data_IF_411339871534
#
_entry.id   IF_411339871534
#
_cell.length_a   1.000
_cell.length_b   1.000
_cell.length_c   1.000
_cell.angle_alpha   90.00
_cell.angle_beta   90.00
_cell.angle_gamma   90.00
#
_symmetry.space_group_name_H-M   'P 1'
#
loop_
_entity.id
_entity.type
_entity.pdbx_description
1 polymer ?
#
# COMPACT_ATOMS: atom_id res chain seq x y z
N UNK A 1 35.51 29.32 43.96
CA UNK A 1 34.26 29.01 42.64
C UNK A 1 33.18 30.37 43.19
N UNK A 2 33.54 30.87 42.57
CA UNK A 2 32.59 32.27 42.42
C UNK A 2 31.07 32.02 41.52
N UNK A 3 30.04 31.37 41.94
CA UNK A 3 28.64 30.94 41.22
C UNK A 3 27.79 32.50 41.57
N UNK A 4 27.61 32.99 40.67
CA UNK A 4 26.77 34.01 40.28
C UNK A 4 25.77 33.91 40.11
N UNK A 5 24.37 34.91 40.39
CA UNK A 5 23.31 34.57 40.20
C UNK A 5 23.14 34.56 39.11
N UNK A 6 24.02 34.96 37.95
CA UNK A 6 23.44 35.01 36.35
C UNK A 6 23.81 33.36 35.96
N UNK A 7 25.19 32.89 36.82
CA UNK A 7 25.29 31.88 36.28
C UNK A 7 24.08 30.83 36.40
N UNK A 8 23.47 31.05 37.92
CA UNK A 8 22.80 29.76 38.50
C UNK A 8 20.94 29.78 37.88
N UNK A 9 21.08 30.85 37.49
CA UNK A 9 19.80 31.18 36.33
C UNK A 9 19.67 30.84 34.74
N UNK A 10 21.32 30.57 34.45
CA UNK A 10 21.33 30.32 33.05
C UNK A 10 21.48 28.71 32.97
N UNK A 11 22.49 28.01 34.00
CA UNK A 11 22.23 26.46 34.37
C UNK A 11 21.04 26.05 34.74
N UNK A 12 19.90 26.75 35.08
CA UNK A 12 18.60 25.87 35.66
C UNK A 12 17.72 26.12 34.59
N UNK A 13 17.68 27.55 33.67
CA UNK A 13 17.05 27.34 32.56
C UNK A 13 17.45 26.58 31.43
N UNK A 14 18.79 26.33 30.75
CA UNK A 14 19.33 24.86 30.02
C UNK A 14 18.78 23.53 31.10
N UNK A 15 18.95 23.32 32.13
CA UNK A 15 18.28 22.10 32.92
C UNK A 15 17.00 21.81 32.86
N UNK A 16 15.95 22.77 32.87
CA UNK A 16 14.21 23.02 32.62
C UNK A 16 13.95 22.51 31.26
N UNK A 17 14.55 23.30 29.96
CA UNK A 17 14.49 23.32 28.93
C UNK A 17 15.33 21.50 28.30
N UNK A 18 16.27 20.96 28.98
CA UNK A 18 16.74 19.61 28.67
C UNK A 18 15.19 18.55 29.33
N UNK A 19 15.44 18.88 30.64
CA UNK A 19 14.26 18.25 31.15
C UNK A 19 12.81 18.23 30.66
N UNK A 20 12.37 19.55 29.87
CA UNK A 20 11.03 18.96 29.41
C UNK A 20 11.34 18.95 28.21
N UNK A 21 12.08 19.01 26.91
CA UNK A 21 12.49 18.12 25.71
C UNK A 21 13.11 16.60 25.68
N UNK A 22 13.83 16.16 26.89
CA UNK A 22 14.54 14.87 27.09
C UNK A 22 13.27 13.94 26.71
N UNK A 23 12.36 13.74 27.50
CA UNK A 23 11.03 12.74 27.44
C UNK A 23 10.48 12.60 25.60
N UNK A 24 10.44 13.53 25.24
CA UNK A 24 10.16 13.15 23.42
C UNK A 24 11.56 12.78 22.88
N UNK A 25 12.92 12.58 23.02
CA UNK A 25 13.58 11.91 22.93
C UNK A 25 14.14 10.47 23.23
N UNK A 26 13.90 10.47 24.31
CA UNK A 26 13.93 9.08 25.40
C UNK A 26 12.91 8.43 25.56
N UNK A 27 11.56 8.80 25.02
CA UNK A 27 10.79 7.82 25.06
C UNK A 27 10.17 6.97 23.87
N UNK A 28 10.18 6.08 24.03
CA UNK A 28 10.04 4.93 23.57
C UNK A 28 8.56 4.65 22.53
N UNK A 29 7.51 5.50 23.14
CA UNK A 29 6.30 5.76 22.61
C UNK A 29 6.83 7.64 21.79
N UNK A 30 7.84 6.89 20.61
CA UNK A 30 7.52 7.63 19.34
C UNK A 30 6.22 7.18 18.64
N UNK A 31 5.38 8.14 18.51
CA UNK A 31 4.14 7.86 17.94
C UNK A 31 4.44 7.51 16.01
N UNK A 32 6.04 7.93 15.53
CA UNK A 32 6.13 6.90 14.90
C UNK A 32 5.88 5.23 14.88
N UNK A 33 5.15 5.28 15.88
CA UNK A 33 4.56 3.85 15.57
C UNK A 33 3.70 3.23 16.66
N UNK A 34 2.73 4.38 17.02
CA UNK A 34 1.60 4.40 17.02
C UNK A 34 0.73 3.25 16.81
N UNK A 35 0.72 2.49 17.51
CA UNK A 35 -0.72 1.12 17.19
C UNK A 35 -1.86 1.72 16.97
N UNK A 36 -2.17 1.89 15.78
CA UNK A 36 -3.51 2.23 15.01
C UNK A 36 -4.90 1.54 15.91
N UNK A 37 -5.62 1.84 17.08
CA UNK A 37 -6.68 1.15 17.81
C UNK A 37 -7.40 0.63 16.49
N UNK A 38 -7.42 0.31 15.18
CA UNK A 38 -7.58 -0.50 13.96
C UNK A 38 -6.80 -1.58 13.88
N UNK A 39 -6.59 -2.84 14.63
CA UNK A 39 -6.01 -3.62 14.16
C UNK A 39 -5.63 -4.18 12.69
N UNK A 40 -6.56 -3.73 11.39
CA UNK A 40 -6.50 -3.84 10.09
C UNK A 40 -6.00 -3.05 8.97
N UNK A 41 -5.53 -1.79 10.03
CA UNK A 41 -4.50 -0.62 9.85
C UNK A 41 -3.29 -1.21 8.34
N UNK A 42 -2.61 -2.14 8.81
CA UNK A 42 -1.51 -2.74 8.37
C UNK A 42 -1.58 -3.64 8.27
N UNK A 43 -2.68 -4.74 7.71
CA UNK A 43 -3.17 -5.76 7.14
C UNK A 43 -3.83 -5.44 5.52
N UNK A 44 -2.82 -6.45 4.83
CA UNK A 44 -3.59 -6.36 3.30
C UNK A 44 -4.59 -7.00 2.88
N UNK A 45 -5.23 -7.14 1.82
CA UNK A 45 -6.38 -8.01 1.39
C UNK A 45 -6.28 -8.28 0.18
N UNK A 46 -6.05 -9.31 -0.69
CA UNK A 46 -6.14 -9.55 -1.96
C UNK A 46 -7.76 -9.64 -1.88
N UNK A 47 -7.80 -8.81 -3.35
CA UNK A 47 -9.22 -8.14 -3.87
C UNK A 47 -10.17 -9.51 -4.43
N UNK A 48 -8.89 -10.91 -4.89
CA UNK A 48 -9.77 -12.13 -5.30
C UNK A 48 -10.50 -12.41 -4.23
N UNK A 49 -10.42 -12.58 -3.54
CA UNK A 49 -10.92 -13.51 -1.90
C UNK A 49 -12.32 -12.65 -2.09
N UNK A 50 -12.89 -11.67 -2.70
CA UNK A 50 -14.43 -11.06 -2.90
C UNK A 50 -14.38 -10.66 -3.78
N UNK A 51 -14.21 -11.63 -5.16
CA UNK A 51 -14.17 -11.02 -6.75
C UNK A 51 -15.19 -11.22 -6.91
N UNK A 52 -16.90 -12.05 -6.16
CA UNK A 52 -17.78 -11.65 -6.94
C UNK A 52 -18.35 -10.33 -6.50
N UNK A 53 -18.38 -10.04 -4.97
CA UNK A 53 -18.65 -8.27 -4.59
C UNK A 53 -18.01 -7.40 -5.34
N UNK A 54 -16.56 -7.62 -5.84
CA UNK A 54 -15.79 -7.09 -7.06
C UNK A 54 -16.23 -6.41 -8.62
N UNK A 55 -16.71 -7.81 -8.95
CA UNK A 55 -17.59 -8.01 -10.44
C UNK A 55 -18.65 -7.12 -10.46
N UNK A 56 -19.27 -7.39 -9.24
CA UNK A 56 -20.97 -6.87 -9.56
C UNK A 56 -20.60 -5.11 -8.82
N UNK A 57 -20.09 -4.78 -8.28
CA UNK A 57 -19.39 -3.28 -7.63
C UNK A 57 -18.35 -3.05 -7.37
N UNK A 58 -17.52 -3.06 -8.00
CA UNK A 58 -15.59 -2.74 -7.67
C UNK A 58 -16.01 -1.62 -6.53
N UNK A 59 -16.82 0.03 -6.68
CA UNK A 59 -16.56 1.10 -6.19
C UNK A 59 -17.41 0.70 -4.99
N UNK A 60 -18.09 0.34 -4.75
CA UNK A 60 -19.24 0.03 -3.33
C UNK A 60 -18.25 -1.12 -2.51
N UNK A 61 -17.37 -1.95 -3.06
CA UNK A 61 -16.56 -3.26 -1.94
C UNK A 61 -15.56 -2.66 -2.10
N UNK A 62 -14.74 -1.65 -2.70
CA UNK A 62 -13.79 -0.94 -2.45
C UNK A 62 -14.00 -0.01 -1.07
N UNK A 63 -14.87 0.76 -1.08
CA UNK A 63 -15.85 1.53 0.23
C UNK A 63 -15.90 0.85 1.37
N UNK A 64 -16.75 -0.26 1.03
CA UNK A 64 -16.61 -1.35 2.58
C UNK A 64 -15.69 -1.94 2.68
N UNK A 65 -14.57 -1.93 2.15
CA UNK A 65 -13.25 -2.18 3.02
C UNK A 65 -12.43 -1.89 3.27
N UNK A 66 -12.48 0.31 3.36
CA UNK A 66 -12.06 0.64 4.20
C UNK A 66 -12.93 1.03 4.91
N UNK A 67 -14.47 1.08 5.04
CA UNK A 67 -15.22 1.31 6.61
C UNK A 67 -15.09 0.37 7.40
N UNK A 68 -14.91 -1.55 6.98
CA UNK A 68 -14.14 -2.48 7.66
C UNK A 68 -12.59 -1.87 8.52
N UNK A 69 -11.93 -1.46 7.82
CA UNK A 69 -10.58 -1.01 8.32
C UNK A 69 -9.40 -1.17 8.06
N UNK A 70 -9.59 -1.82 6.90
CA UNK A 70 -8.48 -2.18 5.82
C UNK A 70 -7.76 -1.32 5.18
N UNK A 71 -6.77 -0.85 5.08
CA UNK A 71 -6.06 0.34 4.21
C UNK A 71 -5.10 0.19 3.20
N UNK A 72 -4.72 -1.51 3.03
CA UNK A 72 -4.07 -2.01 1.90
C UNK A 72 -5.40 -3.01 1.32
N UNK A 73 -4.85 -2.93 -0.30
CA UNK A 73 -5.25 -4.03 -1.05
C UNK A 73 -4.29 -4.21 -2.11
N UNK A 74 -4.58 -5.47 -2.32
CA UNK A 74 -4.01 -5.74 -3.76
C UNK A 74 -4.74 -6.46 -4.87
N UNK A 75 -4.57 -5.87 -5.85
CA UNK A 75 -5.20 -6.40 -6.99
C UNK A 75 -5.31 -7.06 -7.92
N UNK A 76 -6.44 -7.40 -8.84
CA UNK A 76 -6.31 -8.56 -9.55
C UNK A 76 -7.51 -8.53 -10.69
N UNK A 77 -6.93 -8.73 -12.09
CA UNK A 77 -8.22 -9.14 -13.39
C UNK A 77 -7.44 -7.45 -14.16
N UNK A 78 -6.26 -6.93 -14.16
CA UNK A 78 -6.30 -6.36 -15.09
C UNK A 78 -6.88 -6.62 -16.59
N UNK A 79 -6.91 -5.56 -17.39
CA UNK A 79 -7.85 -5.18 -18.54
C UNK A 79 -6.65 -4.24 -19.31
N UNK A 80 -5.36 -4.76 -20.03
CA UNK A 80 -3.96 -3.95 -19.93
C UNK A 80 -4.19 -3.47 -21.81
N UNK A 81 -5.06 -3.70 -21.97
CA UNK A 81 -5.86 -3.00 -23.68
C UNK A 81 -6.48 -1.74 -23.57
N UNK A 82 -7.64 -2.04 -22.44
CA UNK A 82 -8.41 -1.39 -22.38
C UNK A 82 -7.82 -0.09 -21.14
N UNK A 83 -6.53 -0.31 -20.31
CA UNK A 83 -6.34 0.40 -19.53
C UNK A 83 -7.09 0.52 -17.98
N UNK A 84 -7.54 -0.66 -17.66
CA UNK A 84 -8.34 -0.35 -16.92
C UNK A 84 -8.46 -1.89 -15.81
N UNK A 85 -8.90 -1.87 -14.58
CA UNK A 85 -9.41 -2.88 -13.79
C UNK A 85 -11.25 -2.88 -13.46
N UNK A 86 -12.03 -4.15 -13.63
CA UNK A 86 -13.18 -4.19 -13.71
C UNK A 86 -14.02 -2.74 -14.00
N UNK A 87 -13.99 -1.87 -15.29
CA UNK A 87 -14.57 -1.20 -15.76
C UNK A 87 -13.54 -0.01 -15.48
N UNK A 88 -12.66 -0.08 -14.08
CA UNK A 88 -12.67 1.43 -13.96
C UNK A 88 -11.31 1.77 -14.20
N UNK A 89 -11.21 2.98 -15.18
CA UNK A 89 -9.35 2.84 -15.40
C UNK A 89 -8.47 3.29 -14.93
N UNK A 90 -7.64 3.21 -14.88
CA UNK A 90 -6.30 3.14 -13.71
C UNK A 90 -6.29 4.34 -13.31
N UNK A 91 -6.24 5.77 -13.66
CA UNK A 91 -6.65 7.45 -13.29
C UNK A 91 -7.91 7.12 -12.02
N UNK A 92 -9.19 6.43 -12.16
CA UNK A 92 -9.87 6.80 -11.70
C UNK A 92 -10.17 5.66 -10.67
N UNK A 93 -9.42 4.58 -10.52
CA UNK A 93 -9.05 3.65 -9.49
C UNK A 93 -8.60 3.78 -8.95
N UNK A 94 -6.84 4.46 -9.23
CA UNK A 94 -6.51 5.54 -8.10
C UNK A 94 -7.14 6.11 -7.53
N UNK A 95 -7.68 7.24 -7.67
CA UNK A 95 -8.76 8.42 -7.14
C UNK A 95 -9.32 7.69 -6.37
N UNK A 96 -10.19 6.47 -6.61
CA UNK A 96 -11.06 5.31 -5.80
C UNK A 96 -10.71 5.27 -4.53
N UNK A 97 -9.29 4.75 -4.76
CA UNK A 97 -8.18 4.10 -3.54
C UNK A 97 -7.68 5.50 -2.29
N UNK A 98 -7.49 6.81 -3.54
CA UNK A 98 -7.29 7.54 -2.30
C UNK A 98 -8.19 8.19 -1.54
N UNK A 99 -8.98 8.31 -2.09
CA UNK A 99 -10.58 8.98 -1.25
C UNK A 99 -11.05 8.04 -0.32
N UNK A 100 -10.60 6.90 -0.47
CA UNK A 100 -11.02 5.54 0.74
C UNK A 100 -9.55 5.36 1.59
N UNK A 101 -8.65 6.05 1.38
CA UNK A 101 -7.17 6.05 2.15
C UNK A 101 -6.94 4.41 1.92
N UNK A 102 -6.93 3.93 0.42
CA UNK A 102 -6.44 2.77 0.53
C UNK A 102 -5.41 2.89 -0.07
N UNK A 103 -4.28 2.15 0.08
CA UNK A 103 -3.12 2.02 -0.68
C UNK A 103 -2.66 0.31 -1.74
N UNK A 104 -2.51 0.57 -2.64
CA UNK A 104 -2.04 -1.04 -3.27
C UNK A 104 -0.59 -0.71 -3.82
N UNK A 105 0.48 -1.46 -2.98
CA UNK A 105 1.59 -1.96 -3.19
C UNK A 105 1.31 -3.17 -4.36
N UNK A 106 0.94 -3.87 -4.54
CA UNK A 106 0.93 -4.94 -5.26
C UNK A 106 -0.22 -5.01 -6.46
N UNK A 107 -0.16 -5.94 -7.62
CA UNK A 107 -0.85 -6.16 -8.31
C UNK A 107 -0.96 -7.96 -8.47
N UNK A 108 -1.49 -8.91 -9.03
CA UNK A 108 -1.65 -9.80 -9.56
C UNK A 108 -1.89 -9.82 -11.07
N UNK A 109 -0.56 -9.87 -12.40
CA UNK A 109 -1.00 -9.64 -13.08
C UNK A 109 -0.34 -11.62 -14.19
N UNK A 110 -1.50 -11.54 -15.11
CA UNK A 110 -0.86 -12.73 -15.98
C UNK A 110 0.24 -12.31 -16.73
N UNK A 111 1.26 -13.39 -16.46
CA UNK A 111 2.83 -13.75 -16.58
C UNK A 111 3.02 -14.90 -17.05
N UNK A 112 2.29 -15.63 -17.56
CA UNK A 112 1.88 -17.13 -17.90
C UNK A 112 2.84 -17.45 -19.08
N UNK A 113 2.35 -16.69 -20.38
CA UNK A 113 3.32 -16.67 -21.65
C UNK A 113 4.45 -15.47 -21.84
N UNK A 114 4.56 -15.18 -20.78
CA UNK A 114 6.25 -14.44 -20.47
C UNK A 114 7.31 -15.70 -19.75
N UNK A 115 6.84 -16.32 -18.78
CA UNK A 115 7.36 -17.63 -18.00
C UNK A 115 7.43 -18.59 -18.98
N UNK A 116 6.80 -18.98 -19.72
CA UNK A 116 6.60 -19.86 -20.52
C UNK A 116 7.92 -20.27 -21.68
N UNK A 117 8.60 -21.05 -21.43
CA UNK A 117 9.38 -21.40 -22.36
C UNK A 117 9.12 -21.78 -23.79
N UNK A 118 7.78 -22.56 -24.33
CA UNK A 118 7.22 -22.86 -25.32
C UNK A 118 6.55 -21.64 -26.13
N UNK A 119 5.94 -20.49 -25.53
CA UNK A 119 5.58 -19.31 -25.86
C UNK A 119 6.17 -18.22 -26.49
N UNK A 120 5.85 -18.00 -27.74
CA UNK A 120 6.90 -16.91 -29.06
C UNK A 120 5.81 -15.17 -28.59
N UNK A 121 4.88 -15.62 -28.18
CA UNK A 121 4.09 -14.28 -28.17
C UNK A 121 3.80 -14.69 -26.57
N UNK A 122 4.39 -13.06 -25.71
CA UNK A 122 4.78 -12.49 -24.78
C UNK A 122 3.79 -11.63 -24.10
N UNK A 123 3.26 -11.51 -23.25
CA UNK A 123 2.15 -10.17 -21.98
C UNK A 123 3.07 -9.55 -22.80
N UNK A 124 1.99 -7.87 -23.03
CA UNK A 124 2.69 -7.16 -22.53
C UNK A 124 3.24 -6.30 -21.70
N UNK A 125 4.12 -7.05 -20.88
CA UNK A 125 4.71 -6.42 -19.70
C UNK A 125 4.84 -4.55 -19.35
N UNK A 126 5.26 -4.15 -20.20
CA UNK A 126 5.20 -2.89 -20.45
C UNK A 126 3.81 -2.08 -19.99
N UNK A 127 2.66 -2.59 -20.48
CA UNK A 127 1.91 -2.09 -20.10
C UNK A 127 1.07 -2.76 -18.71
N UNK A 128 1.63 -3.85 -18.18
CA UNK A 128 1.90 -4.06 -16.64
C UNK A 128 2.42 -2.86 -15.50
N UNK A 129 3.85 -2.56 -16.08
CA UNK A 129 4.21 -1.79 -15.52
C UNK A 129 3.92 -0.41 -15.39
N UNK A 130 3.15 0.11 -16.51
CA UNK A 130 2.35 1.44 -17.03
C UNK A 130 0.91 1.63 -15.78
N UNK A 131 0.14 0.33 -15.95
CA UNK A 131 -0.45 0.12 -14.41
C UNK A 131 -0.03 0.36 -13.63
N UNK A 132 1.42 -0.64 -12.67
CA UNK A 132 1.76 -0.36 -11.48
C UNK A 132 2.09 1.21 -11.15
N UNK A 133 2.76 1.81 -12.44
CA UNK A 133 3.46 3.25 -12.00
C UNK A 133 2.27 3.73 -11.73
N UNK A 134 1.08 3.64 -12.19
CA UNK A 134 0.01 5.05 -12.27
C UNK A 134 -1.12 4.15 -10.82
N UNK A 135 -0.88 3.22 -10.80
CA UNK A 135 -1.77 2.52 -9.06
C UNK A 135 -0.41 3.25 -8.07
N UNK A 136 0.78 3.79 -8.06
CA UNK A 136 1.55 3.60 -6.88
C UNK A 136 2.01 2.47 -6.66
N UNK A 137 1.78 1.26 -7.06
CA UNK A 137 2.58 -0.49 -6.92
C UNK A 137 3.85 -0.31 -6.80
N UNK A 138 4.29 -1.47 -6.05
CA UNK A 138 5.85 -1.18 -5.91
C UNK A 138 6.07 -3.04 -6.40
N UNK A 139 5.31 -3.50 -6.20
CA UNK A 139 5.17 -5.00 -6.82
C UNK A 139 4.61 -5.73 -7.94
N UNK A 140 5.04 -6.22 -9.20
CA UNK A 140 4.10 -6.90 -9.75
C UNK A 140 4.49 -8.11 -9.36
N UNK A 141 3.35 -8.92 -9.21
CA UNK A 141 3.74 -10.52 -9.15
C UNK A 141 2.96 -11.28 -9.86
N UNK A 142 3.14 -12.44 -10.27
CA UNK A 142 2.99 -13.78 -11.15
C UNK A 142 2.08 -14.40 -10.55
N UNK A 143 0.61 -14.45 -10.47
CA UNK A 143 -0.17 -15.17 -9.40
C UNK A 143 -0.03 -17.09 -9.68
N UNK A 144 0.68 -17.13 -10.65
CA UNK A 144 0.30 -18.34 -11.16
C UNK A 144 2.20 -18.69 -12.54
N UNK A 145 2.37 -20.01 -11.98
CA UNK A 145 3.00 -20.43 -12.52
C UNK A 145 2.80 -20.49 -14.48
N UNK A 146 3.48 -20.62 -15.46
CA UNK A 146 2.98 -21.07 -16.76
C UNK A 146 1.95 -21.99 -16.69
N UNK A 147 0.49 -21.66 -17.01
CA UNK A 147 -0.87 -22.47 -16.84
C UNK A 147 -1.22 -23.59 -18.16
N UNK A 148 -0.24 -22.85 -19.70
CA UNK A 148 -0.69 -23.86 -20.41
C UNK A 148 -0.74 -25.30 -20.52
N UNK A 149 0.45 -25.92 -19.41
CA UNK A 149 0.97 -27.50 -20.45
C UNK A 149 0.69 -28.17 -18.81
N UNK A 150 -0.77 -27.19 -17.67
CA UNK A 150 -1.49 -28.65 -16.92
C UNK A 150 -1.80 -29.78 -17.17
N UNK A 151 -2.27 -29.58 -18.29
CA UNK A 151 -2.71 -31.06 -18.86
C UNK A 151 -2.58 -31.49 -20.13
N UNK A 152 -0.76 -31.30 -20.13
CA UNK A 152 -0.07 -31.70 -21.56
C UNK A 152 0.95 -33.36 -21.00
#
# INVERSE_FOLDING_TARGET
MNNSRRQFLKQAGIGLSAAYLVPNFISCQNKAGAISDNPLQNIGVQLYSIRDLMDKDPKGSLEQIAKIGYKHVELYGIDATAKQFWKLPYKELKKILDDNGLKTHSGHYDMSKYLSKAHTDKEDLAAYFDAAKELGQEYVIAPVTPMFDLNA
#
